data_IF_457025788085
#
_entry.id   IF_457025788085
#
_cell.length_a   1.000
_cell.length_b   1.000
_cell.length_c   1.000
_cell.angle_alpha   90.00
_cell.angle_beta   90.00
_cell.angle_gamma   90.00
#
_symmetry.space_group_name_H-M   'P 1'
#
loop_
_entity.id
_entity.type
_entity.pdbx_description
1 polymer ?
#
# COMPACT_ATOMS: atom_id res chain seq x y z
N UNK A 1 -49.44 25.40 37.82
CA UNK A 1 -49.06 26.67 37.43
C UNK A 1 -49.44 26.79 36.25
N UNK A 2 -49.98 25.88 35.36
CA UNK A 2 -50.15 26.08 33.88
C UNK A 2 -51.39 27.11 33.63
N UNK A 3 -51.19 28.12 32.81
CA UNK A 3 -51.73 29.47 32.46
C UNK A 3 -52.56 29.50 31.47
N UNK A 4 -51.67 28.93 30.15
CA UNK A 4 -52.43 28.65 28.50
C UNK A 4 -51.43 28.07 28.21
N UNK A 5 -50.82 26.71 28.96
CA UNK A 5 -50.32 25.49 28.19
C UNK A 5 -51.51 24.63 28.18
N UNK A 6 -51.65 23.74 27.17
CA UNK A 6 -52.05 22.87 26.14
C UNK A 6 -51.56 21.64 26.05
N UNK A 7 -52.79 20.35 25.62
CA UNK A 7 -52.08 19.03 25.19
C UNK A 7 -50.77 18.39 26.28
N UNK A 8 -50.82 19.18 27.31
CA UNK A 8 -49.94 18.36 28.15
C UNK A 8 -50.18 17.12 28.70
N UNK A 9 -49.50 16.05 29.09
CA UNK A 9 -49.67 14.82 29.90
C UNK A 9 -48.99 15.25 31.34
N UNK A 10 -49.18 14.90 32.59
CA UNK A 10 -48.15 15.13 33.54
C UNK A 10 -48.49 13.90 34.65
N UNK A 11 -47.97 12.70 34.74
CA UNK A 11 -48.20 11.64 35.84
C UNK A 11 -47.03 11.61 36.79
N UNK A 12 -47.07 12.08 37.99
CA UNK A 12 -46.13 11.97 39.09
C UNK A 12 -46.39 12.87 40.17
N UNK A 13 -45.79 13.02 41.30
CA UNK A 13 -45.52 13.98 42.00
C UNK A 13 -45.20 15.07 41.35
N UNK A 14 -44.85 16.56 41.19
CA UNK A 14 -44.36 17.44 40.75
C UNK A 14 -44.07 17.94 39.30
N UNK A 15 -44.35 16.91 38.56
CA UNK A 15 -45.07 16.37 37.25
C UNK A 15 -45.27 17.51 36.38
N UNK A 16 -44.21 18.57 35.73
CA UNK A 16 -44.70 19.40 35.17
C UNK A 16 -45.69 20.63 35.73
N UNK A 17 -45.02 20.70 37.19
CA UNK A 17 -45.26 21.59 38.31
C UNK A 17 -45.26 23.18 37.58
N UNK A 18 -43.98 23.70 37.36
CA UNK A 18 -43.92 25.29 37.19
C UNK A 18 -44.47 25.53 35.53
N UNK A 19 -45.37 24.71 34.83
CA UNK A 19 -45.33 24.75 33.88
C UNK A 19 -46.23 25.92 33.37
N UNK A 20 -46.00 27.21 32.76
CA UNK A 20 -46.78 28.47 32.38
C UNK A 20 -47.22 28.27 30.74
N UNK A 21 -46.62 28.39 29.94
CA UNK A 21 -47.07 28.33 28.03
C UNK A 21 -47.17 27.32 27.94
N UNK A 22 -45.73 26.27 28.09
CA UNK A 22 -45.22 25.35 27.71
C UNK A 22 -46.77 24.30 26.97
N UNK A 23 -46.17 23.71 25.84
CA UNK A 23 -47.70 22.79 25.22
C UNK A 23 -47.02 21.40 25.01
N UNK A 24 -47.80 20.47 24.58
CA UNK A 24 -47.42 19.44 24.06
C UNK A 24 -46.49 18.42 24.67
N UNK A 25 -46.28 18.74 26.11
CA UNK A 25 -44.71 17.62 27.05
C UNK A 25 -45.87 17.01 27.26
N UNK A 26 -45.02 15.78 27.33
CA UNK A 26 -45.31 14.47 28.18
C UNK A 26 -44.16 14.36 29.59
N UNK A 27 -44.99 14.60 30.43
CA UNK A 27 -43.93 13.99 31.62
C UNK A 27 -44.69 12.99 32.45
N UNK A 28 -43.96 11.81 32.65
CA UNK A 28 -44.50 10.45 33.31
C UNK A 28 -43.17 10.35 34.62
N UNK A 29 -43.56 10.40 35.58
CA UNK A 29 -42.49 10.67 36.69
C UNK A 29 -42.25 11.47 37.79
N UNK A 30 -41.86 11.43 38.75
CA UNK A 30 -41.20 12.34 39.89
C UNK A 30 -40.60 13.12 39.46
N UNK A 31 -40.70 14.62 39.60
CA UNK A 31 -40.37 15.51 39.04
C UNK A 31 -39.95 16.07 37.56
N UNK A 32 -40.65 15.62 36.45
CA UNK A 32 -40.38 15.38 35.56
C UNK A 32 -40.83 16.52 34.71
N UNK A 33 -39.96 17.30 34.26
CA UNK A 33 -40.26 18.86 33.76
C UNK A 33 -41.02 19.40 34.79
N UNK A 34 -40.16 20.10 36.00
CA UNK A 34 -40.81 20.08 37.26
C UNK A 34 -40.90 21.81 36.55
N UNK A 35 -39.20 22.31 36.34
CA UNK A 35 -39.35 23.24 36.40
C UNK A 35 -39.47 23.96 34.97
N UNK A 36 -39.91 23.32 33.89
CA UNK A 36 -40.66 23.59 32.62
C UNK A 36 -41.20 24.87 32.80
N UNK A 37 -40.95 26.11 31.98
CA UNK A 37 -41.95 27.20 31.92
C UNK A 37 -42.65 27.42 30.65
N UNK A 38 -41.76 27.60 29.12
CA UNK A 38 -42.43 28.01 27.89
C UNK A 38 -42.09 26.58 27.22
N UNK A 39 -40.80 25.64 27.65
CA UNK A 39 -40.52 24.12 26.76
C UNK A 39 -41.28 23.79 26.17
N UNK A 40 -41.69 23.06 24.87
CA UNK A 40 -42.88 22.31 23.98
C UNK A 40 -42.41 21.51 23.76
N UNK A 41 -42.86 20.22 23.10
CA UNK A 41 -42.99 19.04 22.37
C UNK A 41 -41.70 18.24 23.32
N UNK A 42 -41.90 18.15 24.55
CA UNK A 42 -40.99 17.30 24.98
C UNK A 42 -41.21 16.39 25.77
N UNK A 43 -40.42 14.90 25.99
CA UNK A 43 -41.13 13.72 26.17
C UNK A 43 -40.23 13.48 27.79
N UNK A 44 -40.38 13.25 28.46
CA UNK A 44 -39.53 13.22 29.83
C UNK A 44 -40.63 12.08 30.50
N UNK A 45 -39.78 10.77 30.78
CA UNK A 45 -40.33 9.80 31.18
C UNK A 45 -39.37 8.95 32.21
N UNK A 46 -39.41 9.21 33.67
CA UNK A 46 -38.40 8.95 34.67
C UNK A 46 -38.44 10.00 35.73
N UNK A 47 -37.54 9.31 37.04
CA UNK A 47 -37.26 10.78 38.27
C UNK A 47 -36.64 11.74 37.75
N UNK A 48 -36.71 12.55 37.76
CA UNK A 48 -36.08 13.93 37.71
C UNK A 48 -35.42 14.02 36.24
N UNK A 49 -36.22 13.27 35.31
CA UNK A 49 -36.18 13.49 33.90
C UNK A 49 -36.54 14.86 32.97
N UNK A 50 -35.28 15.69 32.66
CA UNK A 50 -35.89 16.97 32.60
C UNK A 50 -36.27 18.00 33.29
N UNK A 51 -36.00 17.73 34.48
CA UNK A 51 -36.25 18.54 35.89
C UNK A 51 -36.45 20.15 35.89
N UNK A 52 -34.84 20.64 35.14
CA UNK A 52 -34.51 22.39 35.10
C UNK A 52 -34.94 22.61 33.93
N UNK A 53 -35.96 21.60 33.01
CA UNK A 53 -35.94 22.38 31.80
C UNK A 53 -36.42 23.46 32.22
N UNK A 54 -36.13 24.82 30.83
CA UNK A 54 -36.89 26.29 31.69
C UNK A 54 -37.65 26.58 29.62
N UNK A 55 -37.14 26.39 29.49
CA UNK A 55 -37.35 26.56 27.37
C UNK A 55 -37.20 25.71 26.53
N UNK A 56 -35.96 24.85 26.75
CA UNK A 56 -35.77 23.75 26.05
C UNK A 56 -37.31 23.08 25.32
N UNK A 57 -37.11 23.00 24.10
CA UNK A 57 -37.91 22.16 23.30
C UNK A 57 -37.45 20.65 22.23
N UNK A 58 -38.48 20.07 21.97
CA UNK A 58 -38.44 18.57 21.41
C UNK A 58 -36.99 17.84 21.62
N UNK A 59 -36.87 17.98 23.30
CA UNK A 59 -36.16 16.88 23.81
C UNK A 59 -36.83 15.61 24.02
N UNK A 60 -36.53 14.33 24.38
CA UNK A 60 -36.87 13.28 24.59
C UNK A 60 -35.52 12.90 25.94
N UNK A 61 -36.47 12.51 26.88
CA UNK A 61 -35.46 11.69 27.95
C UNK A 61 -36.35 11.00 28.46
N UNK A 62 -35.45 9.63 28.57
CA UNK A 62 -36.13 8.27 29.22
C UNK A 62 -35.19 7.55 30.31
N UNK A 63 -35.83 7.67 31.04
CA UNK A 63 -34.43 7.21 32.36
C UNK A 63 -34.33 8.35 33.54
N UNK A 64 -33.86 7.47 34.71
CA UNK A 64 -33.44 8.36 35.94
C UNK A 64 -32.70 9.62 35.92
N UNK A 65 -33.05 10.61 36.21
CA UNK A 65 -32.21 11.53 36.11
C UNK A 65 -31.18 12.08 34.55
N UNK A 66 -32.17 11.73 33.51
CA UNK A 66 -32.12 11.69 32.13
C UNK A 66 -32.48 13.38 31.49
N UNK A 67 -31.23 14.17 30.98
CA UNK A 67 -31.24 15.74 30.86
C UNK A 67 -31.77 16.49 31.77
N UNK A 68 -31.05 15.79 32.94
CA UNK A 68 -31.78 16.61 34.32
C UNK A 68 -31.58 18.21 33.88
N UNK A 69 -30.28 18.95 34.53
CA UNK A 69 -29.72 19.97 34.43
C UNK A 69 -30.11 20.41 32.83
N UNK A 70 -30.94 20.18 31.90
CA UNK A 70 -31.11 21.07 30.86
C UNK A 70 -31.86 22.39 31.38
N UNK A 71 -31.67 23.05 30.53
CA UNK A 71 -32.09 24.56 30.52
C UNK A 71 -32.97 24.98 29.07
N UNK A 72 -31.87 24.73 28.24
CA UNK A 72 -32.64 25.62 27.03
C UNK A 72 -32.36 25.06 25.93
N UNK A 73 -31.48 23.92 26.06
CA UNK A 73 -30.86 22.60 24.85
C UNK A 73 -32.49 21.83 24.37
N UNK A 74 -32.66 21.90 23.37
CA UNK A 74 -33.47 21.36 22.09
C UNK A 74 -33.37 20.23 21.45
N UNK A 75 -33.72 19.52 20.80
CA UNK A 75 -33.68 18.60 19.73
C UNK A 75 -32.53 17.19 20.39
N UNK A 76 -32.63 16.93 21.77
CA UNK A 76 -31.30 15.92 22.69
C UNK A 76 -32.01 15.00 22.22
N UNK A 77 -32.06 13.45 22.15
CA UNK A 77 -32.35 12.19 22.59
C UNK A 77 -31.47 11.67 23.26
N UNK A 78 -32.03 11.41 24.58
CA UNK A 78 -31.13 10.92 26.04
C UNK A 78 -31.91 9.63 26.68
N UNK A 79 -31.41 8.54 26.17
CA UNK A 79 -31.96 7.44 27.04
C UNK A 79 -31.10 6.37 27.89
N UNK A 80 -31.44 6.05 29.03
CA UNK A 80 -30.43 5.28 30.10
C UNK A 80 -30.68 6.61 31.07
N UNK A 81 -30.33 5.73 32.52
CA UNK A 81 -30.08 6.46 33.71
C UNK A 81 -28.85 7.58 33.50
N UNK A 82 -28.87 8.88 33.86
CA UNK A 82 -27.82 9.86 33.76
C UNK A 82 -26.97 10.03 32.38
N UNK A 83 -27.80 9.69 31.51
CA UNK A 83 -27.88 9.99 29.39
C UNK A 83 -27.84 12.18 29.86
N UNK A 84 -27.22 12.13 29.17
CA UNK A 84 -26.99 13.74 29.28
C UNK A 84 -27.38 14.29 30.49
N UNK A 85 -27.68 14.45 31.60
CA UNK A 85 -27.37 15.00 32.92
C UNK A 85 -27.02 15.69 33.17
N UNK A 86 -25.84 16.70 32.87
CA UNK A 86 -25.33 17.83 33.26
C UNK A 86 -25.89 18.70 32.27
N UNK A 87 -26.28 18.89 30.82
CA UNK A 87 -26.58 19.68 29.70
C UNK A 87 -27.36 20.52 30.16
N UNK A 88 -26.86 21.87 29.50
CA UNK A 88 -27.17 23.14 29.95
C UNK A 88 -28.29 23.55 28.74
N UNK A 89 -27.12 24.00 28.15
CA UNK A 89 -27.62 24.90 26.53
C UNK A 89 -27.31 23.86 25.32
N UNK A 90 -26.43 22.63 25.61
CA UNK A 90 -26.14 21.66 24.24
C UNK A 90 -27.56 21.26 23.71
N UNK A 91 -27.53 20.92 22.24
CA UNK A 91 -28.50 20.59 21.41
C UNK A 91 -28.13 19.43 20.41
N UNK A 92 -28.74 19.12 19.63
CA UNK A 92 -29.17 17.94 18.63
C UNK A 92 -28.04 16.47 18.93
N UNK A 93 -28.12 16.28 19.79
CA UNK A 93 -26.93 15.14 20.79
C UNK A 93 -28.13 14.25 21.29
N UNK A 94 -27.33 13.12 20.67
CA UNK A 94 -28.30 11.83 21.00
C UNK A 94 -27.16 10.86 22.28
N UNK A 95 -27.85 10.99 23.31
CA UNK A 95 -27.15 9.60 23.95
C UNK A 95 -28.05 8.10 24.15
N UNK A 96 -27.27 6.92 24.10
CA UNK A 96 -28.25 6.25 24.33
C UNK A 96 -27.50 5.12 24.86
N UNK A 97 -27.72 5.30 26.00
CA UNK A 97 -26.92 4.55 27.16
C UNK A 97 -26.89 4.56 28.23
N UNK A 98 -27.00 4.46 29.67
CA UNK A 98 -26.45 4.76 31.08
C UNK A 98 -24.90 5.67 31.00
N UNK A 99 -25.31 6.37 31.67
CA UNK A 99 -23.80 7.45 31.48
C UNK A 99 -23.33 8.09 30.32
N UNK A 100 -24.47 8.10 29.60
CA UNK A 100 -23.56 8.42 28.04
C UNK A 100 -23.93 10.27 28.13
N UNK A 101 -23.02 10.75 27.83
CA UNK A 101 -22.55 12.40 27.72
C UNK A 101 -23.37 12.71 28.92
N UNK A 102 -22.68 12.24 30.04
CA UNK A 102 -23.26 12.87 31.13
C UNK A 102 -23.15 14.06 31.54
N UNK A 103 -21.57 14.63 31.82
CA UNK A 103 -20.98 16.05 31.56
C UNK A 103 -20.64 16.37 30.71
N UNK A 104 -22.03 16.48 29.78
CA UNK A 104 -21.85 17.66 28.74
C UNK A 104 -23.10 18.78 29.07
N UNK A 105 -22.14 20.10 28.99
CA UNK A 105 -22.58 21.19 29.11
C UNK A 105 -23.38 21.82 28.09
N UNK A 106 -22.35 22.25 27.02
CA UNK A 106 -22.63 23.18 25.73
C UNK A 106 -22.47 22.09 24.26
N UNK A 107 -21.67 21.06 24.63
CA UNK A 107 -20.90 20.31 23.49
C UNK A 107 -22.84 20.22 22.25
N UNK A 108 -22.72 20.21 21.20
CA UNK A 108 -23.95 19.68 20.29
C UNK A 108 -23.45 18.82 19.24
N UNK A 109 -24.37 18.47 18.69
CA UNK A 109 -24.44 17.44 17.66
C UNK A 109 -23.25 16.59 17.99
N UNK A 110 -23.24 15.96 19.36
CA UNK A 110 -22.66 14.80 19.60
C UNK A 110 -23.64 13.27 19.54
N UNK A 111 -23.35 12.16 18.98
CA UNK A 111 -23.71 11.31 18.69
C UNK A 111 -23.26 10.10 19.59
N UNK A 112 -23.72 9.44 20.69
CA UNK A 112 -22.86 8.56 21.71
C UNK A 112 -23.72 7.75 21.95
N UNK A 113 -23.74 6.06 22.11
CA UNK A 113 -24.41 4.80 22.12
C UNK A 113 -23.12 3.89 22.54
N UNK A 114 -24.20 3.32 23.90
CA UNK A 114 -23.42 2.62 24.68
C UNK A 114 -23.12 3.10 26.27
N UNK A 115 -22.94 2.29 27.32
CA UNK A 115 -22.68 2.83 28.69
C UNK A 115 -21.34 3.56 28.85
N UNK A 116 -21.47 4.99 29.51
CA UNK A 116 -20.32 5.83 29.58
C UNK A 116 -19.64 6.36 28.15
N UNK A 117 -20.30 6.27 26.72
CA UNK A 117 -20.10 6.67 26.09
C UNK A 117 -19.84 8.13 25.70
N UNK A 118 -19.17 9.02 25.67
CA UNK A 118 -18.19 10.72 25.60
C UNK A 118 -19.24 11.15 27.24
N UNK A 119 -18.58 10.20 28.02
CA UNK A 119 -18.80 10.22 29.43
C UNK A 119 -18.44 11.76 29.94
N UNK A 120 -17.54 12.23 29.91
CA UNK A 120 -16.32 13.84 30.29
C UNK A 120 -17.12 14.35 29.47
N UNK A 121 -17.59 14.53 28.29
CA UNK A 121 -17.60 15.62 27.29
C UNK A 121 -18.30 16.64 27.53
N UNK A 122 -17.61 18.20 27.80
CA UNK A 122 -17.78 19.23 28.26
C UNK A 122 -19.14 20.13 27.04
N UNK A 123 -17.73 20.77 26.23
CA UNK A 123 -17.60 21.75 25.18
C UNK A 123 -17.94 20.77 23.73
N UNK A 124 -17.29 19.33 23.51
CA UNK A 124 -16.82 19.02 22.64
C UNK A 124 -18.03 18.76 21.59
N UNK A 125 -17.99 18.46 20.55
CA UNK A 125 -19.05 18.69 19.28
C UNK A 125 -18.71 18.04 18.17
N UNK A 126 -20.20 18.02 17.49
CA UNK A 126 -20.21 16.72 16.22
C UNK A 126 -18.87 15.74 16.78
N UNK A 127 -18.90 14.95 17.83
CA UNK A 127 -18.39 13.30 17.76
C UNK A 127 -19.29 12.35 17.65
N UNK A 128 -19.06 11.47 17.34
CA UNK A 128 -19.32 9.51 17.13
C UNK A 128 -19.30 9.45 17.76
N UNK A 129 -19.43 8.44 18.72
CA UNK A 129 -18.82 7.52 19.34
C UNK A 129 -20.10 6.38 20.02
N UNK A 130 -19.38 5.19 19.83
CA UNK A 130 -20.37 3.69 19.51
C UNK A 130 -19.88 2.96 20.44
N UNK A 131 -20.00 2.68 21.55
CA UNK A 131 -19.23 1.26 22.37
C UNK A 131 -19.46 2.07 23.41
N UNK A 132 -19.62 0.82 24.01
CA UNK A 132 -18.90 0.92 25.85
C UNK A 132 -17.66 1.89 25.96
N UNK A 133 -17.82 3.34 26.57
CA UNK A 133 -16.69 4.01 27.28
C UNK A 133 -15.77 4.54 25.85
N UNK A 134 -16.57 4.52 24.48
CA UNK A 134 -15.72 4.93 23.48
C UNK A 134 -15.59 6.41 23.69
N UNK A 135 -14.40 7.24 23.38
CA UNK A 135 -14.56 8.92 23.85
C UNK A 135 -14.80 9.12 25.04
N UNK A 136 -14.53 7.95 26.15
CA UNK A 136 -14.98 8.63 27.37
C UNK A 136 -14.89 9.21 28.34
N UNK A 137 -13.55 9.70 28.49
CA UNK A 137 -12.95 10.66 29.04
C UNK A 137 -12.42 12.15 27.79
N UNK A 138 -13.15 12.53 26.14
CA UNK A 138 -13.25 13.84 25.67
C UNK A 138 -13.58 15.10 26.34
N UNK A 139 -12.86 15.80 26.36
CA UNK A 139 -13.62 17.34 27.21
C UNK A 139 -14.18 17.87 26.47
N UNK A 140 -13.14 18.49 25.17
CA UNK A 140 -13.13 19.60 24.64
C UNK A 140 -12.58 19.40 23.08
N UNK A 141 -12.53 18.14 22.74
CA UNK A 141 -12.18 17.22 21.45
C UNK A 141 -13.20 17.04 20.77
N UNK A 142 -13.43 17.59 19.47
CA UNK A 142 -14.30 18.07 18.52
C UNK A 142 -14.33 17.04 17.28
N UNK A 143 -15.09 16.37 16.27
CA UNK A 143 -15.00 15.66 14.88
C UNK A 143 -14.57 14.29 15.05
N UNK A 144 -14.55 13.48 16.33
CA UNK A 144 -14.06 12.45 16.45
C UNK A 144 -15.01 11.88 15.98
N UNK A 145 -14.32 10.10 15.48
CA UNK A 145 -15.82 9.29 15.18
C UNK A 145 -14.89 7.76 15.72
N UNK A 146 -15.42 7.44 16.93
CA UNK A 146 -14.76 6.25 17.74
C UNK A 146 -16.03 5.14 17.56
N UNK A 147 -15.71 4.04 17.16
CA UNK A 147 -16.37 2.86 17.21
C UNK A 147 -15.97 1.75 17.45
N UNK A 148 -16.40 1.18 18.81
CA UNK A 148 -15.85 0.09 19.01
C UNK A 148 -15.96 0.07 20.91
N UNK A 149 -15.76 -0.62 21.60
CA UNK A 149 -15.36 -0.53 23.31
C UNK A 149 -14.23 -0.07 23.59
N UNK A 150 -14.10 1.06 24.45
CA UNK A 150 -12.86 1.95 24.55
C UNK A 150 -12.15 2.58 23.31
N UNK A 151 -12.70 2.76 22.36
CA UNK A 151 -12.31 3.09 21.16
C UNK A 151 -11.57 4.70 21.45
N UNK A 152 -10.65 5.13 21.26
CA UNK A 152 -9.87 6.54 22.05
C UNK A 152 -10.91 6.99 23.43
N UNK A 153 -10.43 5.92 24.36
CA UNK A 153 -11.00 6.42 25.42
C UNK A 153 -10.55 7.23 26.77
N UNK A 154 -8.95 7.53 26.26
CA UNK A 154 -8.58 8.66 27.07
C UNK A 154 -8.36 9.68 26.31
N UNK A 155 -8.94 9.94 24.84
CA UNK A 155 -8.69 11.32 24.61
C UNK A 155 -9.00 12.63 25.23
N UNK A 156 -8.49 13.59 25.11
CA UNK A 156 -9.30 14.78 25.90
C UNK A 156 -9.41 15.82 24.92
N UNK A 157 -8.86 16.05 24.46
CA UNK A 157 -8.62 17.35 23.59
C UNK A 157 -8.30 17.10 22.01
N UNK A 158 -8.34 15.98 21.75
CA UNK A 158 -7.54 15.46 20.46
C UNK A 158 -9.24 15.78 18.74
N UNK A 159 -8.43 16.07 18.20
CA UNK A 159 -9.69 16.49 17.36
C UNK A 159 -9.96 15.94 16.03
N UNK A 160 -10.98 15.99 15.18
CA UNK A 160 -11.02 15.13 13.75
C UNK A 160 -10.09 13.64 13.95
N UNK A 161 -10.45 13.14 14.74
CA UNK A 161 -9.54 11.71 14.92
C UNK A 161 -10.70 10.84 14.28
N UNK A 162 -10.76 9.62 13.26
CA UNK A 162 -11.26 8.33 12.86
C UNK A 162 -10.56 6.87 14.09
N UNK A 163 -11.65 6.31 14.82
CA UNK A 163 -10.86 5.18 14.99
C UNK A 163 -11.90 4.04 15.02
N UNK A 164 -11.64 3.19 14.59
CA UNK A 164 -12.24 2.06 14.52
C UNK A 164 -11.71 0.55 15.19
N UNK A 165 -12.31 0.08 15.87
CA UNK A 165 -12.26 -0.91 16.33
C UNK A 165 -11.98 -1.16 18.53
N UNK A 166 -11.78 -2.26 18.89
CA UNK A 166 -11.72 -2.31 20.29
C UNK A 166 -10.42 -1.60 20.47
N UNK A 167 -10.05 -0.76 21.56
CA UNK A 167 -9.04 0.03 22.13
C UNK A 167 -8.09 0.70 20.99
N UNK A 168 -8.28 0.87 19.96
CA UNK A 168 -8.13 1.65 19.42
C UNK A 168 -7.77 3.34 19.64
N UNK A 169 -6.51 3.48 18.95
CA UNK A 169 -6.04 5.16 19.41
C UNK A 169 -6.45 5.03 21.00
N UNK A 170 -6.10 4.22 22.24
CA UNK A 170 -6.63 4.50 23.24
C UNK A 170 -5.78 5.66 24.59
N UNK A 171 -4.65 5.54 24.06
CA UNK A 171 -3.89 6.36 24.80
C UNK A 171 -3.41 8.05 24.05
N UNK A 172 -4.19 8.26 22.81
CA UNK A 172 -4.40 9.52 22.03
C UNK A 172 -5.08 10.72 23.07
N UNK A 173 -4.47 11.18 23.74
CA UNK A 173 -4.87 12.26 24.90
C UNK A 173 -5.01 13.42 23.78
N UNK A 174 -4.30 13.92 23.22
CA UNK A 174 -4.56 15.04 21.98
C UNK A 174 -4.32 15.28 21.05
N UNK A 175 -3.60 14.11 20.75
CA UNK A 175 -3.66 14.38 19.37
C UNK A 175 -4.51 14.56 18.42
N UNK A 176 -4.15 14.73 17.29
CA UNK A 176 -5.53 15.34 16.04
C UNK A 176 -5.17 14.91 14.49
N UNK A 177 -6.71 14.97 13.92
CA UNK A 177 -6.45 13.85 12.69
C UNK A 177 -5.55 12.51 12.20
N UNK A 178 -5.80 11.34 13.33
CA UNK A 178 -5.13 10.26 13.36
C UNK A 178 -6.58 9.52 12.82
N UNK A 179 -5.81 8.28 12.05
CA UNK A 179 -7.15 7.59 11.77
C UNK A 179 -6.07 6.04 12.47
N UNK A 180 -7.38 5.02 12.75
CA UNK A 180 -6.78 4.07 13.32
C UNK A 180 -7.82 3.21 13.25
N UNK A 181 -7.17 1.93 12.57
CA UNK A 181 -8.52 0.98 11.85
C UNK A 181 -7.92 -0.82 12.27
N UNK A 182 -8.39 -1.05 13.18
CA UNK A 182 -8.33 -2.72 13.86
C UNK A 182 -8.33 -2.72 15.22
N UNK A 183 -8.35 -3.80 15.95
CA UNK A 183 -7.91 -4.03 17.63
C UNK A 183 -6.72 -3.52 18.00
N UNK A 184 -6.60 -2.79 18.73
CA UNK A 184 -6.02 -1.99 19.34
C UNK A 184 -4.85 -1.19 18.16
N UNK A 185 -5.06 -0.43 16.92
CA UNK A 185 -4.31 -0.32 16.48
C UNK A 185 -3.66 1.39 16.70
N UNK A 186 -2.70 1.62 16.93
CA UNK A 186 -2.42 2.72 17.26
C UNK A 186 -2.84 2.76 19.09
N UNK A 187 -2.55 1.83 19.75
CA UNK A 187 -3.35 2.05 21.03
C UNK A 187 -2.06 2.87 22.11
N UNK A 188 -0.63 3.12 21.77
CA UNK A 188 -0.05 3.70 22.25
C UNK A 188 0.32 5.31 21.52
N UNK A 189 0.11 5.41 20.55
CA UNK A 189 0.08 6.30 19.78
C UNK A 189 -0.27 7.91 20.66
N UNK A 190 0.91 8.67 20.58
CA UNK A 190 0.27 10.05 21.28
C UNK A 190 -0.09 11.49 20.04
N UNK A 191 0.99 11.33 19.08
CA UNK A 191 1.09 12.22 18.11
C UNK A 191 -0.42 12.36 17.34
N UNK A 192 -0.18 13.44 15.79
CA UNK A 192 -1.34 13.92 15.31
C UNK A 192 -0.92 13.40 14.07
N UNK A 193 -1.87 13.44 12.87
CA UNK A 193 -2.18 13.09 11.76
C UNK A 193 -1.52 11.87 11.14
N UNK A 194 -1.57 10.78 12.00
CA UNK A 194 -1.07 9.23 11.36
C UNK A 194 -2.52 8.44 11.32
N UNK A 195 -1.96 7.55 10.59
CA UNK A 195 -2.84 6.56 10.01
C UNK A 195 -2.00 4.88 10.42
N UNK A 196 -2.93 4.24 11.06
CA UNK A 196 -2.57 2.98 11.46
C UNK A 196 -3.12 1.76 11.49
N UNK A 197 -3.01 0.98 10.67
CA UNK A 197 -4.01 -0.57 10.26
C UNK A 197 -3.39 -1.30 11.13
N UNK A 198 -3.87 -2.38 11.91
CA UNK A 198 -3.33 -2.96 12.17
C UNK A 198 -4.42 -3.94 13.30
N UNK A 199 -4.06 -5.25 13.52
CA UNK A 199 -4.72 -5.92 14.42
C UNK A 199 -4.01 -6.23 15.66
N UNK A 200 -3.64 -5.38 16.21
CA UNK A 200 -2.42 -5.55 17.46
C UNK A 200 -1.89 -4.18 18.02
N UNK A 201 -1.30 -4.01 19.69
CA UNK A 201 -0.64 -3.15 19.62
C UNK A 201 0.81 -2.80 19.84
N UNK A 202 1.08 -2.01 18.41
CA UNK A 202 2.43 -2.55 17.66
C UNK A 202 2.84 -1.31 17.49
N UNK A 203 4.12 -0.77 17.85
CA UNK A 203 4.52 0.22 16.94
C UNK A 203 4.97 0.40 15.21
N UNK A 204 4.87 -0.63 15.00
CA UNK A 204 5.14 -1.12 13.41
C UNK A 204 4.04 -2.03 12.93
N UNK A 205 2.91 -0.94 12.57
CA UNK A 205 1.54 -1.65 12.20
C UNK A 205 1.58 -1.93 11.05
N UNK A 206 0.88 -2.68 10.12
CA UNK A 206 1.32 -3.38 8.80
C UNK A 206 0.86 -2.52 7.76
N UNK A 207 -0.20 -1.37 8.08
CA UNK A 207 0.38 -0.04 7.30
C UNK A 207 0.24 0.91 8.38
N UNK A 208 1.50 1.97 8.02
CA UNK A 208 1.53 3.44 8.78
C UNK A 208 1.28 4.61 7.94
N UNK A 209 0.99 5.53 7.91
CA UNK A 209 0.87 6.83 7.46
C UNK A 209 1.39 8.06 7.93
N UNK A 210 2.02 8.77 8.04
CA UNK A 210 1.84 10.37 7.82
C UNK A 210 1.77 11.32 7.31
N UNK A 211 0.85 11.90 7.63
CA UNK A 211 0.01 12.46 6.41
C UNK A 211 0.83 13.88 7.01
N UNK A 212 1.37 14.76 7.91
CA UNK A 212 2.11 15.55 7.33
C UNK A 212 3.31 15.27 6.22
N UNK A 213 3.94 14.36 6.36
CA UNK A 213 4.69 14.08 4.80
C UNK A 213 4.40 13.44 4.09
N UNK A 214 3.20 13.19 3.89
CA UNK A 214 2.53 12.44 2.94
C UNK A 214 3.55 10.85 2.46
N UNK A 215 3.93 10.46 3.46
CA UNK A 215 4.21 8.94 3.83
C UNK A 215 3.33 7.95 3.82
N UNK A 216 3.39 6.71 3.45
CA UNK A 216 2.92 5.49 3.96
C UNK A 216 4.09 4.36 3.89
N UNK A 217 4.02 3.60 4.78
CA UNK A 217 4.81 2.58 5.21
C UNK A 217 3.66 1.36 5.50
N UNK A 218 4.48 0.03 4.46
CA UNK A 218 3.52 -1.29 4.53
C UNK A 218 5.06 -1.80 5.47
N UNK A 219 4.64 -2.28 6.42
CA UNK A 219 5.81 -3.46 6.81
C UNK A 219 5.86 -4.69 6.66
N UNK A 220 4.83 -4.80 6.22
CA UNK A 220 4.54 -6.35 5.33
C UNK A 220 4.78 -7.02 3.85
N UNK A 221 4.84 -7.45 3.37
CA UNK A 221 4.62 -7.72 1.80
C UNK A 221 3.63 -6.65 1.02
N UNK A 222 4.14 -6.41 -0.12
CA UNK A 222 3.11 -6.16 -1.05
C UNK A 222 2.86 -6.49 -2.20
N UNK A 223 1.87 -7.19 -2.75
CA UNK A 223 1.38 -7.70 -3.91
C UNK A 223 0.17 -7.09 -5.21
N UNK A 224 0.90 -6.66 -5.65
CA UNK A 224 0.41 -5.89 -6.70
C UNK A 224 -0.08 -6.98 -8.13
N UNK A 225 -1.23 -7.36 -7.68
CA UNK A 225 -1.82 -8.23 -8.80
C UNK A 225 -2.01 -7.04 -10.61
N UNK A 226 -2.03 -6.05 -10.47
CA UNK A 226 -2.25 -4.91 -11.47
C UNK A 226 -1.08 -4.14 -11.47
N UNK A 227 -1.22 -3.51 -12.57
CA UNK A 227 -0.26 -2.23 -12.92
C UNK A 227 0.53 -1.17 -11.55
N UNK A 228 1.71 -1.40 -11.24
CA UNK A 228 1.86 -0.19 -9.81
C UNK A 228 2.77 0.36 -10.73
N UNK A 229 1.89 2.00 -10.80
CA UNK A 229 2.38 3.48 -11.29
C UNK A 229 3.01 3.89 -10.18
N UNK A 230 4.29 4.30 -10.51
CA UNK A 230 5.21 5.23 -9.63
C UNK A 230 5.90 6.35 -10.59
N UNK A 231 5.93 7.61 -10.42
CA UNK A 231 7.21 8.03 -11.29
C UNK A 231 8.67 7.60 -10.54
N UNK A 232 8.86 7.35 -9.65
CA UNK A 232 10.23 6.76 -9.23
C UNK A 232 10.30 5.67 -7.68
N UNK A 233 11.08 4.69 -7.80
CA UNK A 233 11.05 3.73 -6.74
C UNK A 233 12.37 3.94 -6.03
N UNK A 234 12.59 4.43 -5.04
CA UNK A 234 13.61 4.31 -4.32
C UNK A 234 14.18 3.69 -2.95
N UNK A 235 15.20 4.03 -2.76
CA UNK A 235 15.65 2.60 -1.49
C UNK A 235 15.45 3.38 -0.12
N UNK A 236 15.71 2.72 0.51
CA UNK A 236 14.96 3.53 2.18
C UNK A 236 15.72 5.16 2.62
N UNK A 237 16.74 5.39 1.57
CA UNK A 237 17.68 6.37 1.65
C UNK A 237 16.91 7.76 1.21
N UNK A 238 16.10 7.48 0.25
CA UNK A 238 15.16 8.19 -0.89
C UNK A 238 16.25 8.17 -1.99
N UNK A 239 17.41 7.14 -2.30
CA UNK A 239 17.60 7.49 -3.77
C UNK A 239 17.09 6.70 -4.81
N UNK A 240 16.39 6.89 -5.68
CA UNK A 240 15.51 6.33 -6.98
C UNK A 240 16.43 4.83 -7.19
N UNK A 241 15.70 3.75 -7.25
CA UNK A 241 16.54 2.93 -7.69
C UNK A 241 15.68 2.92 -8.94
N UNK A 242 14.48 3.20 -9.86
CA UNK A 242 14.21 3.22 -10.68
C UNK A 242 13.82 4.86 -11.07
N UNK A 243 13.78 5.36 -12.22
CA UNK A 243 13.29 6.84 -12.35
C UNK A 243 12.82 6.56 -13.53
N UNK A 244 11.25 7.15 -14.29
CA UNK A 244 11.01 7.31 -15.27
C UNK A 244 11.39 9.21 -15.86
N UNK A 245 12.10 8.72 -16.86
CA UNK A 245 12.89 10.23 -17.60
C UNK A 245 11.23 10.97 -18.81
N UNK A 246 10.31 11.73 -17.91
CA UNK A 246 9.49 12.17 -18.24
C UNK A 246 9.55 13.07 -19.85
N UNK A 247 10.57 13.34 -20.10
CA UNK A 247 10.25 13.36 -21.63
C UNK A 247 10.81 12.58 -22.06
N UNK A 248 11.69 11.49 -22.38
CA UNK A 248 11.73 10.24 -23.14
C UNK A 248 11.19 9.48 -22.78
N UNK A 249 10.13 9.28 -21.60
CA UNK A 249 9.13 8.33 -21.35
C UNK A 249 10.03 6.86 -20.81
N UNK A 250 11.50 6.94 -20.95
CA UNK A 250 12.43 5.80 -20.91
C UNK A 250 12.57 5.74 -19.00
N UNK A 251 12.68 4.36 -18.54
CA UNK A 251 13.25 3.94 -17.01
C UNK A 251 14.61 3.79 -17.29
N UNK A 252 15.30 4.69 -16.27
CA UNK A 252 16.72 4.59 -15.76
C UNK A 252 16.54 3.88 -14.79
N UNK A 253 17.32 3.08 -14.56
CA UNK A 253 17.85 2.41 -13.37
C UNK A 253 18.70 3.39 -13.20
N UNK A 254 18.61 3.70 -11.64
CA UNK A 254 19.52 4.78 -11.15
C UNK A 254 20.12 4.40 -10.02
N UNK A 255 20.16 2.86 -9.17
CA UNK A 255 21.04 2.64 -8.43
C UNK A 255 21.45 1.03 -8.43
N UNK A 256 22.65 0.78 -7.63
CA UNK A 256 23.58 0.11 -8.06
C UNK A 256 23.51 -1.53 -7.57
N UNK A 257 21.56 -1.89 -6.97
CA UNK A 257 21.66 -2.99 -7.07
C UNK A 257 20.31 -3.24 -6.77
N UNK A 258 20.02 -4.16 -7.61
CA UNK A 258 18.43 -5.18 -7.33
C UNK A 258 18.57 -6.58 -6.90
N UNK A 259 18.02 -7.03 -5.58
CA UNK A 259 18.52 -8.48 -5.16
C UNK A 259 16.99 -8.87 -4.91
N UNK A 260 17.12 -10.23 -4.88
CA UNK A 260 16.19 -10.95 -4.26
C UNK A 260 16.62 -10.75 -2.38
N UNK A 261 15.86 -11.26 -1.32
CA UNK A 261 15.31 -11.43 -0.24
C UNK A 261 16.96 -12.80 0.10
N UNK A 262 17.68 -13.47 -0.58
CA UNK A 262 19.21 -13.77 0.39
C UNK A 262 20.25 -12.84 -0.41
N UNK A 263 20.11 -11.83 -0.68
CA UNK A 263 21.08 -10.82 -1.13
C UNK A 263 21.35 -11.04 -2.80
N UNK A 264 20.87 -12.23 -3.01
CA UNK A 264 21.46 -12.43 -4.81
C UNK A 264 21.02 -11.45 -5.81
N UNK A 265 22.10 -10.50 -6.71
CA UNK A 265 21.81 -9.18 -7.28
C UNK A 265 21.21 -9.74 -8.52
N UNK A 266 19.99 -9.38 -8.56
CA UNK A 266 19.49 -9.15 -10.08
C UNK A 266 19.81 -8.40 -11.35
N UNK A 267 19.95 -7.13 -10.99
CA UNK A 267 20.81 -6.24 -11.42
C UNK A 267 21.43 -5.43 -10.41
N UNK A 268 22.73 -4.78 -11.01
CA UNK A 268 23.55 -4.00 -10.48
C UNK A 268 24.07 -2.94 -11.39
N UNK A 269 24.19 -2.05 -11.24
CA UNK A 269 25.17 -0.81 -11.65
C UNK A 269 25.99 -0.43 -10.33
N UNK A 270 27.56 -0.93 -11.77
CA UNK A 270 28.61 -0.45 -10.88
C UNK A 270 28.73 1.17 -10.83
N UNK A 271 28.97 1.49 -9.74
CA UNK A 271 29.84 3.18 -9.54
C UNK A 271 30.71 3.67 -10.20
N UNK A 272 31.90 2.92 -10.43
CA UNK A 272 32.79 3.24 -10.77
C UNK A 272 33.20 3.46 -12.79
N UNK A 273 32.21 2.31 -12.85
CA UNK A 273 32.45 2.34 -14.87
C UNK A 273 30.84 2.69 -15.10
N UNK A 274 29.94 2.55 -14.68
CA UNK A 274 28.90 2.82 -14.73
C UNK A 274 28.01 1.59 -15.40
N UNK A 275 28.59 0.94 -15.38
CA UNK A 275 28.21 -0.64 -16.09
C UNK A 275 26.82 -1.40 -15.36
N UNK A 276 25.90 -1.69 -16.52
CA UNK A 276 24.52 -2.53 -15.51
C UNK A 276 25.21 -4.24 -15.69
N UNK A 277 24.86 -4.76 -14.77
CA UNK A 277 24.60 -5.88 -14.15
C UNK A 277 23.03 -6.75 -14.48
N UNK A 278 23.23 -7.87 -14.87
CA UNK A 278 21.76 -8.11 -14.95
C UNK A 278 22.13 -10.25 -14.63
N UNK A 279 21.66 -10.46 -13.24
CA UNK A 279 21.99 -11.71 -12.63
C UNK A 279 23.83 -11.72 -12.17
N UNK A 280 23.85 -12.55 -11.34
CA UNK A 280 24.85 -13.03 -10.42
C UNK A 280 26.63 -12.96 -11.82
N UNK A 281 26.33 -13.86 -12.24
CA UNK A 281 26.73 -14.26 -13.64
C UNK A 281 26.32 -14.02 -15.32
N UNK A 282 25.41 -13.26 -15.24
CA UNK A 282 24.76 -12.69 -16.49
C UNK A 282 25.16 -11.16 -16.83
N UNK A 283 24.64 -10.78 -18.58
CA UNK A 283 24.99 -9.52 -19.14
C UNK A 283 25.21 -8.39 -18.31
N UNK A 284 26.91 -8.19 -18.70
CA UNK A 284 27.26 -6.59 -18.63
C UNK A 284 26.50 -5.57 -19.38
N UNK A 285 26.15 -4.54 -19.47
CA UNK A 285 25.96 -3.35 -20.19
C UNK A 285 26.74 -2.35 -19.83
N UNK A 286 28.32 -1.96 -20.53
CA UNK A 286 28.98 -1.34 -20.23
C UNK A 286 28.18 -0.02 -20.86
N UNK A 287 28.61 0.97 -20.19
CA UNK A 287 27.79 2.77 -21.09
C UNK A 287 29.39 3.33 -21.42
N UNK A 288 30.14 2.91 -20.90
CA UNK A 288 31.75 3.57 -21.44
C UNK A 288 31.70 2.96 -23.00
N UNK A 289 31.78 1.48 -23.54
CA UNK A 289 32.40 1.03 -24.48
C UNK A 289 31.30 0.06 -24.98
N UNK A 290 29.76 0.16 -24.99
CA UNK A 290 28.83 -0.26 -25.18
C UNK A 290 29.24 -1.69 -25.33
N UNK A 291 29.32 -2.40 -24.41
CA UNK A 291 29.52 -3.67 -24.83
C UNK A 291 28.45 -4.23 -23.56
N UNK A 292 28.02 -5.82 -24.06
CA UNK A 292 27.18 -6.58 -23.39
C UNK A 292 28.11 -8.26 -22.95
N UNK A 293 28.09 -8.27 -21.90
CA UNK A 293 28.98 -9.95 -21.44
C UNK A 293 28.31 -10.23 -20.32
N UNK A 294 28.86 -11.57 -19.76
CA UNK A 294 28.77 -12.08 -18.45
C UNK A 294 30.33 -11.49 -17.33
N UNK A 295 30.36 -10.87 -17.05
CA UNK A 295 31.47 -10.29 -15.82
C UNK A 295 32.79 -11.25 -16.46
N UNK A 296 32.82 -12.01 -17.00
CA UNK A 296 34.19 -13.07 -17.49
C UNK A 296 34.15 -12.85 -19.03
N UNK A 297 33.29 -12.62 -20.02
CA UNK A 297 32.49 -13.07 -21.46
C UNK A 297 32.06 -11.28 -21.61
N UNK A 298 32.52 -10.70 -22.09
CA UNK A 298 32.12 -9.23 -22.67
C UNK A 298 31.65 -9.21 -24.01
N UNK A 299 30.75 -9.06 -24.52
CA UNK A 299 30.07 -8.75 -26.06
C UNK A 299 30.58 -6.71 -25.96
N UNK A 300 31.52 -6.59 -26.07
CA UNK A 300 31.53 -5.16 -27.05
C UNK A 300 31.51 -4.64 -27.97
N UNK A 301 30.70 -3.53 -28.25
CA UNK A 301 30.26 -3.26 -29.35
C UNK A 301 31.12 -1.66 -29.40
N UNK A 302 32.32 -1.61 -30.33
CA UNK A 302 32.86 -0.27 -30.34
C UNK A 302 32.08 0.01 -32.31
N UNK A 303 31.47 1.10 -32.31
CA UNK A 303 31.17 1.53 -33.58
C UNK A 303 31.51 0.54 -34.85
N UNK A 304 30.29 -0.38 -34.73
CA UNK A 304 30.05 -1.74 -35.54
C UNK A 304 30.76 -3.31 -35.79
N UNK A 305 31.23 -3.16 -34.41
CA UNK A 305 31.84 -4.75 -33.99
C UNK A 305 31.62 -4.85 -32.24
N UNK A 306 31.24 -6.37 -32.58
CA UNK A 306 30.69 -7.13 -31.43
C UNK A 306 31.97 -7.97 -31.27
N UNK A 307 32.23 -7.99 -29.90
CA UNK A 307 33.30 -8.72 -29.55
C UNK A 307 32.79 -9.66 -28.43
N UNK A 308 32.65 -10.92 -28.44
CA UNK A 308 32.88 -12.36 -27.91
C UNK A 308 33.55 -12.95 -27.06
N UNK A 309 33.73 -12.96 -26.31
CA UNK A 309 34.98 -13.46 -25.27
C UNK A 309 36.07 -12.90 -24.91
N UNK A 310 37.04 -12.87 -23.59
CA UNK A 310 38.38 -12.37 -23.92
C UNK A 310 39.58 -13.45 -23.74
N UNK A 311 39.31 -14.29 -23.35
CA UNK A 311 39.88 -15.53 -23.70
C UNK A 311 40.38 -16.90 -24.63
N UNK A 312 41.32 -17.39 -24.72
CA UNK A 312 40.53 -18.82 -25.88
C UNK A 312 40.60 -19.71 -25.36
N UNK A 313 40.12 -19.75 -23.93
CA UNK A 313 39.40 -20.84 -23.13
C UNK A 313 37.57 -20.55 -23.44
N UNK A 314 36.84 -19.36 -23.43
CA UNK A 314 35.85 -19.06 -23.33
C UNK A 314 35.20 -19.70 -24.57
N UNK A 315 33.92 -20.35 -23.83
CA UNK A 315 33.02 -21.24 -25.17
C UNK A 315 31.64 -20.36 -25.24
N UNK A 316 31.09 -19.85 -26.12
CA UNK A 316 30.08 -19.31 -26.41
C UNK A 316 28.70 -20.14 -26.91
N UNK A 317 27.74 -20.32 -26.42
CA UNK A 317 26.60 -20.71 -26.95
C UNK A 317 25.98 -20.12 -27.84
N UNK A 318 25.55 -19.61 -29.00
CA UNK A 318 24.23 -18.82 -29.42
C UNK A 318 22.98 -19.63 -29.87
N UNK A 319 21.88 -19.54 -29.11
CA UNK A 319 20.45 -20.03 -29.17
C UNK A 319 19.97 -19.22 -30.00
N UNK A 320 20.02 -19.13 -31.13
CA UNK A 320 18.81 -18.08 -32.12
C UNK A 320 19.88 -18.11 -33.62
N UNK A 321 19.48 -17.22 -34.62
CA UNK A 321 19.93 -16.78 -35.24
C UNK A 321 20.82 -15.80 -35.36
N UNK A 322 21.91 -15.67 -35.56
CA UNK A 322 23.17 -15.31 -35.56
C UNK A 322 23.87 -14.48 -36.89
N UNK A 323 23.19 -13.33 -37.14
CA UNK A 323 23.26 -12.69 -38.53
C UNK A 323 24.46 -11.95 -38.41
N UNK A 324 25.64 -12.13 -39.07
CA UNK A 324 27.36 -11.72 -39.15
C UNK A 324 26.95 -11.25 -40.69
N UNK A 325 27.37 -9.83 -40.51
CA UNK A 325 27.49 -9.16 -42.06
C UNK A 325 29.09 -10.10 -42.58
N UNK A 326 28.92 -10.74 -44.11
CA UNK A 326 30.25 -10.44 -45.00
C UNK A 326 31.34 -9.49 -44.35
N UNK A 327 32.27 -10.87 -44.09
CA UNK A 327 33.69 -9.56 -43.60
C UNK A 327 34.16 -8.82 -44.88
N UNK A 328 34.62 -7.87 -44.50
CA UNK A 328 35.03 -7.03 -45.52
C UNK A 328 37.13 -6.92 -45.87
N UNK A 329 37.35 -7.67 -44.49
CA UNK A 329 38.46 -7.98 -44.70
C UNK A 329 38.94 -9.04 -44.00
N UNK A 330 40.16 -9.96 -44.48
CA UNK A 330 40.56 -11.02 -43.63
C UNK A 330 40.47 -10.83 -42.07
N UNK A 331 40.99 -9.90 -41.55
CA UNK A 331 40.65 -9.36 -40.21
C UNK A 331 39.44 -9.74 -39.62
N UNK A 332 38.55 -9.70 -40.23
CA UNK A 332 37.06 -8.85 -39.59
C UNK A 332 36.57 -10.48 -39.20
N UNK A 333 36.93 -11.51 -39.84
CA UNK A 333 35.80 -12.72 -39.49
C UNK A 333 36.56 -13.71 -38.73
N UNK A 334 37.72 -13.75 -38.64
CA UNK A 334 37.86 -14.73 -37.47
C UNK A 334 39.12 -13.75 -36.77
N UNK A 335 38.65 -13.74 -35.68
CA UNK A 335 40.11 -13.15 -34.91
C UNK A 335 41.25 -13.96 -34.14
N UNK A 336 42.29 -13.16 -34.91
CA UNK A 336 43.68 -13.87 -34.89
C UNK A 336 44.16 -14.69 -34.17
N UNK A 337 43.42 -14.61 -32.94
CA UNK A 337 44.44 -15.85 -31.76
C UNK A 337 43.22 -17.08 -31.75
N UNK A 338 42.25 -17.14 -32.65
CA UNK A 338 41.53 -18.51 -32.07
C UNK A 338 41.62 -19.55 -32.91
N UNK A 339 42.33 -19.45 -34.44
CA UNK A 339 41.30 -20.23 -35.44
C UNK A 339 42.70 -20.99 -35.58
N UNK A 340 42.72 -22.03 -34.93
CA UNK A 340 43.37 -22.85 -35.45
C UNK A 340 42.60 -24.04 -36.60
N UNK A 341 42.97 -24.25 -37.77
CA UNK A 341 42.39 -24.86 -38.79
C UNK A 341 41.27 -25.41 -37.97
N UNK A 342 41.03 -26.00 -37.08
CA UNK A 342 39.69 -26.68 -36.53
C UNK A 342 38.89 -25.72 -36.11
N UNK A 343 38.95 -24.44 -35.52
CA UNK A 343 37.90 -23.29 -35.24
C UNK A 343 37.57 -22.56 -36.45
N UNK A 344 38.61 -22.71 -37.74
CA UNK A 344 37.60 -22.17 -38.71
C UNK A 344 36.52 -22.90 -39.21
N UNK A 345 36.71 -23.89 -39.52
CA UNK A 345 36.13 -24.85 -39.93
C UNK A 345 34.89 -25.11 -38.79
N UNK A 346 35.05 -25.17 -37.62
CA UNK A 346 33.73 -25.25 -36.59
C UNK A 346 32.80 -23.94 -37.00
N UNK A 347 33.39 -22.93 -37.42
CA UNK A 347 32.61 -21.68 -37.71
C UNK A 347 31.94 -21.58 -39.13
N UNK A 348 32.78 -22.44 -39.60
CA UNK A 348 31.63 -22.47 -41.00
C UNK A 348 30.93 -23.25 -41.19
N UNK A 349 30.75 -24.56 -40.27
CA UNK A 349 29.90 -25.24 -39.45
C UNK A 349 28.74 -24.75 -39.04
N UNK A 350 29.05 -24.40 -38.01
CA UNK A 350 28.43 -23.17 -37.12
C UNK A 350 27.00 -22.23 -37.85
N UNK A 351 27.72 -22.05 -38.64
CA UNK A 351 27.00 -21.21 -39.74
C UNK A 351 26.25 -22.10 -40.90
N UNK A 352 26.58 -23.26 -41.31
CA UNK A 352 25.98 -24.07 -41.86
C UNK A 352 24.30 -24.45 -41.50
N UNK A 353 24.48 -25.00 -40.22
CA UNK A 353 23.85 -25.77 -39.67
C UNK A 353 22.65 -24.91 -38.89
N UNK A 354 22.68 -23.87 -39.01
CA UNK A 354 21.48 -23.22 -38.22
C UNK A 354 20.21 -22.49 -38.63
N UNK A 355 19.08 -23.07 -38.76
CA UNK A 355 17.51 -22.79 -39.11
C UNK A 355 16.90 -23.49 -38.37
N UNK A 356 16.37 -23.14 -36.65
CA UNK A 356 15.62 -23.70 -35.80
C UNK A 356 14.13 -23.08 -36.42
N UNK A 357 13.18 -23.95 -37.35
CA UNK A 357 12.03 -23.58 -37.75
C UNK A 357 11.48 -25.10 -38.37
N UNK A 358 11.09 -25.71 -37.72
CA UNK A 358 10.53 -26.82 -37.77
C UNK A 358 10.93 -28.37 -38.24
N UNK A 359 10.48 -29.30 -38.43
CA UNK A 359 10.75 -30.28 -38.82
C UNK A 359 11.16 -30.37 -40.81
N UNK A 360 12.40 -30.83 -40.67
CA UNK A 360 12.68 -30.69 -42.26
C UNK A 360 14.06 -30.85 -42.23
N UNK A 361 14.86 -30.71 -43.50
CA UNK A 361 16.32 -30.98 -44.23
C UNK A 361 16.68 -29.49 -44.33
N UNK A 362 18.09 -29.38 -43.82
CA UNK A 362 18.85 -28.01 -44.26
C UNK A 362 20.03 -28.64 -44.55
N UNK A 363 20.24 -27.94 -45.50
CA UNK A 363 21.61 -27.66 -46.03
C UNK A 363 22.76 -26.35 -45.76
N UNK A 364 23.79 -26.39 -45.76
CA UNK A 364 24.29 -24.69 -45.33
C UNK A 364 25.46 -25.09 -45.90
N UNK A 365 26.06 -23.97 -46.01
CA UNK A 365 27.75 -23.53 -46.54
C UNK A 365 28.27 -22.98 -46.08
N UNK A 366 29.41 -22.82 -45.17
CA UNK A 366 30.26 -22.00 -45.11
C UNK A 366 31.55 -21.87 -45.27
N UNK A 367 31.95 -20.86 -45.26
CA UNK A 367 33.54 -20.74 -45.47
C UNK A 367 34.04 -19.81 -44.43
N UNK A 368 35.63 -19.98 -44.10
CA UNK A 368 36.29 -19.30 -43.27
C UNK A 368 37.51 -18.78 -43.57
N UNK A 369 38.18 -17.80 -43.64
CA UNK A 369 39.77 -17.41 -43.81
C UNK A 369 40.78 -17.46 -42.38
N UNK A 370 41.80 -18.36 -42.56
CA UNK A 370 43.03 -17.97 -41.98
C UNK A 370 43.98 -18.02 -41.91
N UNK A 371 44.66 -16.92 -41.88
CA UNK A 371 45.82 -16.28 -41.79
C UNK A 371 45.96 -16.53 -43.41
N UNK A 372 44.96 -16.27 -43.97
CA UNK A 372 45.57 -16.16 -45.65
C UNK A 372 44.77 -17.60 -46.26
N UNK A 373 44.85 -18.72 -45.88
CA UNK A 373 44.36 -19.54 -45.91
C UNK A 373 42.84 -19.82 -46.33
N UNK A 374 42.14 -20.32 -46.67
CA UNK A 374 40.57 -20.47 -46.88
C UNK A 374 40.05 -21.48 -46.89
N UNK A 375 39.19 -22.27 -46.39
CA UNK A 375 38.46 -23.18 -45.46
C UNK A 375 36.59 -23.68 -46.27
N UNK A 376 36.72 -24.33 -46.52
CA UNK A 376 35.45 -24.75 -46.78
C UNK A 376 34.50 -25.88 -46.47
N UNK A 377 33.42 -25.79 -45.85
CA UNK A 377 32.79 -26.09 -45.05
C UNK A 377 30.94 -26.52 -45.52
N UNK A 378 30.82 -27.40 -46.24
CA UNK A 378 29.24 -28.11 -46.10
C UNK A 378 28.92 -28.81 -45.30
N UNK A 379 27.25 -28.73 -45.03
CA UNK A 379 26.83 -29.61 -43.72
C UNK A 379 25.46 -29.95 -44.29
N UNK A 380 25.22 -31.17 -43.50
CA UNK A 380 23.76 -31.64 -43.93
C UNK A 380 22.95 -31.17 -43.17
N UNK A 381 21.97 -31.30 -42.31
CA UNK A 381 21.42 -31.46 -41.01
C UNK A 381 20.09 -32.02 -41.61
N UNK A 382 19.33 -33.36 -40.61
CA UNK A 382 17.72 -33.17 -40.68
C UNK A 382 17.61 -33.65 -39.17
N UNK A 383 16.37 -32.41 -39.26
CA UNK A 383 15.64 -32.55 -38.03
C UNK A 383 13.98 -33.04 -38.38
N UNK A 384 13.95 -33.94 -37.00
CA UNK A 384 12.31 -34.52 -36.98
C UNK A 384 11.97 -34.66 -35.10
N UNK A 385 10.87 -33.93 -35.28
CA UNK A 385 10.71 -34.05 -33.66
C UNK A 385 11.75 -33.33 -32.81
N UNK A 386 12.14 -34.19 -31.40
CA UNK A 386 13.32 -34.03 -30.76
C UNK A 386 14.89 -34.87 -31.02
N UNK A 387 15.20 -35.07 -32.58
CA UNK A 387 15.39 -36.03 -32.70
C UNK A 387 16.70 -34.96 -33.89
N UNK A 388 18.17 -35.49 -34.21
CA UNK A 388 18.66 -34.62 -35.23
C UNK A 388 19.85 -35.37 -35.77
N UNK A 389 20.09 -35.44 -37.07
CA UNK A 389 21.05 -35.90 -37.42
C UNK A 389 21.57 -34.83 -38.34
N UNK A 390 23.23 -34.52 -37.95
CA UNK A 390 24.02 -33.49 -38.75
C UNK A 390 25.26 -34.16 -39.05
N UNK A 391 25.43 -34.46 -40.41
CA UNK A 391 26.88 -34.82 -40.96
C UNK A 391 27.23 -33.36 -41.90
N UNK A 392 28.80 -32.87 -41.55
CA UNK A 392 29.14 -32.03 -41.91
C UNK A 392 30.73 -32.42 -42.71
N UNK A 393 30.72 -31.75 -43.86
CA UNK A 393 32.65 -32.03 -44.23
C UNK A 393 33.51 -30.47 -44.67
N UNK A 394 34.38 -30.86 -44.01
CA UNK A 394 35.21 -29.77 -44.37
C UNK A 394 36.53 -29.89 -45.10
N UNK A 395 37.07 -28.93 -45.68
CA UNK A 395 38.17 -29.13 -46.55
C UNK A 395 38.91 -27.57 -46.08
N UNK A 396 40.15 -28.10 -45.87
CA UNK A 396 41.38 -27.09 -45.58
C UNK A 396 42.62 -27.16 -46.68
N UNK A 397 43.06 -26.47 -47.46
CA UNK A 397 44.10 -26.29 -48.30
C UNK A 397 45.62 -27.15 -47.72
N UNK A 398 45.66 -26.74 -46.32
CA UNK A 398 46.98 -27.32 -45.70
C UNK A 398 46.40 -29.07 -45.36
N UNK A 399 45.43 -29.24 -45.14
CA UNK A 399 45.18 -30.83 -44.96
C UNK A 399 44.90 -31.76 -46.35
N UNK A 400 45.55 -32.62 -46.34
CA UNK A 400 45.42 -33.74 -48.07
C UNK A 400 44.17 -34.53 -47.78
N UNK A 401 43.14 -34.58 -46.45
CA UNK A 401 41.95 -35.45 -46.65
C UNK A 401 40.96 -34.72 -45.54
N UNK A 402 39.92 -34.41 -46.51
CA UNK A 402 38.84 -34.22 -45.70
C UNK A 402 38.25 -34.16 -44.11
N UNK A 403 38.10 -33.59 -43.43
CA UNK A 403 37.67 -34.03 -42.16
C UNK A 403 36.14 -34.34 -41.97
N UNK A 404 35.42 -35.38 -41.77
CA UNK A 404 34.34 -35.65 -41.34
C UNK A 404 34.11 -35.53 -40.27
N UNK A 405 32.75 -35.26 -39.77
CA UNK A 405 32.25 -35.09 -38.63
C UNK A 405 30.99 -35.37 -38.46
N UNK A 406 30.38 -36.17 -37.92
CA UNK A 406 29.01 -36.34 -37.75
C UNK A 406 28.66 -36.46 -36.17
N UNK A 407 27.05 -35.88 -36.15
CA UNK A 407 26.44 -35.64 -34.96
C UNK A 407 25.07 -36.17 -34.84
N UNK A 408 24.49 -37.10 -33.68
CA UNK A 408 23.55 -37.31 -33.25
C UNK A 408 23.20 -36.99 -32.26
N UNK A 409 22.11 -36.05 -32.23
CA UNK A 409 21.52 -35.88 -30.95
C UNK A 409 19.60 -35.46 -30.49
N UNK A 410 19.20 -35.39 -28.93
CA UNK A 410 18.36 -35.13 -28.65
C UNK A 410 18.15 -33.83 -28.09
N UNK A 411 16.96 -33.38 -28.64
CA UNK A 411 16.08 -31.79 -27.72
C UNK A 411 15.39 -32.54 -26.51
N UNK A 412 15.64 -32.49 -25.49
CA UNK A 412 14.82 -32.29 -24.23
C UNK A 412 14.17 -31.18 -23.81
#
# INVERSE_FOLDING_TARGET
NNTTGYSNVAVGKAALENNTTGYENTAVGRNSLEENTTGYKNTAVGHNSLEENTTGYLNIALGDDTLQENTTGYFNTAIGSDALEENTTGYENTAAGAFSLTNNTTGQNNSAYGHASLYNNTTGSFNSAFGRGALGTNTTGSNNTALGKWAMVYNQSGSANTSVGFETGANNLTGSGNVFLGYQAGYNETGSNKLYIDNSNTSTPLIYGDFDTDKVTINGDMTVTGALKANTFSDSDGNPLMAKNVVTGEVILTTTTIQDTTGSRYVRKDSTTGSIHIGENSMVFDDASGSIGNGSDIMSSSVGKIQIGKNETDSTTFVGEVNVPNPKSSSNAANKGYVDTMGAISMAMASATVTNKGDGSYIGVGSAVVEGEGALAAGFAYQKENKFVNVSFSYHRLMSNPIVTTGIGWKF
#
